data_IF_677082255074
#
_entry.id   IF_677082255074
#
_cell.length_a   1.000
_cell.length_b   1.000
_cell.length_c   1.000
_cell.angle_alpha   90.00
_cell.angle_beta   90.00
_cell.angle_gamma   90.00
#
_symmetry.space_group_name_H-M   'P 1'
#
loop_
_entity.id
_entity.type
_entity.pdbx_description
1 polymer ?
#
# COMPACT_ATOMS: atom_id res chain seq x y z
N UNK A 1 -5.21 0.11 25.79
CA UNK A 1 -4.69 0.41 24.35
C UNK A 1 -4.27 2.21 24.34
N UNK A 2 -3.09 2.33 24.41
CA UNK A 2 -3.25 3.64 24.34
C UNK A 2 -2.75 4.35 22.93
N UNK A 3 -3.59 5.38 22.43
CA UNK A 3 -4.46 5.88 21.58
C UNK A 3 -2.85 6.92 21.58
N UNK A 4 -2.28 7.08 19.90
CA UNK A 4 -1.23 8.14 19.76
C UNK A 4 -1.61 9.32 19.74
N UNK A 5 -1.23 9.93 20.91
CA UNK A 5 -1.67 11.45 21.17
C UNK A 5 -1.45 12.24 20.18
N UNK A 6 -1.89 12.59 19.08
CA UNK A 6 -2.22 14.25 18.52
C UNK A 6 -3.04 15.27 19.22
N UNK A 7 -2.32 16.36 18.66
CA UNK A 7 -3.17 17.53 18.87
C UNK A 7 -3.53 18.21 17.59
N UNK A 8 -4.99 18.45 16.83
CA UNK A 8 -5.06 18.32 15.24
C UNK A 8 -4.51 19.86 15.35
N UNK A 9 -4.56 20.84 16.18
CA UNK A 9 -4.64 22.77 15.92
C UNK A 9 -2.97 22.50 15.42
N UNK A 10 -1.70 22.00 16.12
CA UNK A 10 -0.24 21.79 16.29
C UNK A 10 -0.51 20.80 14.65
N UNK A 11 -0.86 19.72 14.84
CA UNK A 11 -0.88 18.45 13.35
C UNK A 11 -1.04 19.66 12.35
N UNK A 12 -2.31 20.59 12.12
CA UNK A 12 -2.84 21.39 11.22
C UNK A 12 -1.54 22.21 10.76
N UNK A 13 -1.22 22.94 11.99
CA UNK A 13 0.06 24.36 11.62
C UNK A 13 1.37 23.31 10.94
N UNK A 14 1.60 21.93 11.67
CA UNK A 14 2.81 21.60 10.74
C UNK A 14 2.68 21.28 9.54
N UNK A 15 1.34 20.95 9.06
CA UNK A 15 1.13 20.49 7.63
C UNK A 15 0.88 21.62 6.82
N UNK A 16 0.64 22.44 7.23
CA UNK A 16 0.39 23.94 6.11
C UNK A 16 1.49 24.25 5.73
N UNK A 17 2.97 24.40 6.50
CA UNK A 17 4.10 23.94 6.61
C UNK A 17 4.80 22.78 5.84
N UNK A 18 4.07 22.22 4.97
CA UNK A 18 4.62 21.05 4.62
C UNK A 18 6.00 21.41 3.40
N UNK A 19 6.83 20.46 3.96
CA UNK A 19 8.50 20.94 3.14
C UNK A 19 8.34 19.52 2.21
N UNK A 20 7.49 18.55 2.22
CA UNK A 20 7.94 17.18 1.71
C UNK A 20 7.20 16.87 0.18
N UNK A 21 6.70 18.28 -0.08
CA UNK A 21 5.18 18.19 -1.02
C UNK A 21 4.22 17.34 -0.83
N UNK A 22 3.89 16.62 0.07
CA UNK A 22 2.85 15.57 0.55
C UNK A 22 1.44 15.78 0.77
N UNK A 23 1.18 17.46 0.98
CA UNK A 23 -0.02 17.78 1.11
C UNK A 23 -0.81 18.60 -0.22
N UNK A 24 -1.59 17.93 -0.67
CA UNK A 24 -2.91 18.59 -1.35
C UNK A 24 -3.97 19.52 -1.00
N UNK A 25 -4.74 18.91 -0.25
CA UNK A 25 -5.85 20.31 0.40
C UNK A 25 -6.03 19.94 1.56
N UNK A 26 -6.59 20.83 2.49
CA UNK A 26 -7.23 20.42 3.45
C UNK A 26 -8.64 20.05 3.74
N UNK A 27 -9.57 19.37 4.39
CA UNK A 27 -10.67 19.36 4.74
C UNK A 27 -11.65 20.18 5.76
N UNK A 28 -12.57 20.68 5.36
CA UNK A 28 -13.23 21.42 6.50
C UNK A 28 -13.63 20.94 7.85
N UNK A 29 -13.03 21.56 8.67
CA UNK A 29 -13.18 20.82 10.35
C UNK A 29 -14.90 20.83 10.52
N UNK A 30 -15.32 19.82 10.75
CA UNK A 30 -16.72 19.54 11.03
C UNK A 30 -16.89 19.26 12.37
N UNK A 31 -18.16 19.19 12.92
CA UNK A 31 -18.91 18.30 14.38
C UNK A 31 -18.75 16.81 13.75
N UNK A 32 -18.10 15.95 14.62
CA UNK A 32 -17.86 15.08 14.27
C UNK A 32 -19.44 13.74 15.01
N UNK A 33 -19.63 13.03 14.46
CA UNK A 33 -20.25 11.78 14.60
C UNK A 33 -19.88 11.37 15.83
N UNK A 34 -20.32 10.30 17.20
CA UNK A 34 -19.59 9.78 17.88
C UNK A 34 -19.58 8.32 17.17
N UNK A 35 -18.16 7.73 17.69
CA UNK A 35 -17.97 6.06 17.04
C UNK A 35 -16.78 5.47 17.52
N UNK A 36 -16.54 4.70 17.47
CA UNK A 36 -14.99 4.03 18.02
C UNK A 36 -13.61 4.89 17.30
N UNK A 37 -14.13 5.91 16.30
CA UNK A 37 -12.54 6.48 15.77
C UNK A 37 -12.86 7.61 16.31
N UNK A 38 -13.45 8.00 17.23
CA UNK A 38 -13.61 9.63 18.18
C UNK A 38 -12.47 9.73 18.17
N UNK A 39 -12.16 11.28 18.38
CA UNK A 39 -11.06 12.28 18.58
C UNK A 39 -9.64 11.89 17.58
N UNK A 40 -9.79 10.78 16.66
CA UNK A 40 -8.66 10.49 15.87
C UNK A 40 -9.41 10.98 13.82
N UNK A 41 -7.81 11.64 13.24
CA UNK A 41 -7.99 12.44 12.36
C UNK A 41 -7.13 11.66 11.33
N UNK A 42 -7.32 11.82 10.40
CA UNK A 42 -6.72 11.20 8.84
C UNK A 42 -6.55 11.79 7.48
N UNK A 43 -5.29 11.52 7.54
CA UNK A 43 -5.33 12.06 5.88
C UNK A 43 -5.79 10.53 4.70
N UNK A 44 -6.08 11.35 3.79
CA UNK A 44 -6.55 10.33 2.66
C UNK A 44 -6.02 10.60 1.28
N UNK A 45 -5.45 9.41 0.62
CA UNK A 45 -4.82 9.78 -0.83
C UNK A 45 -5.56 10.25 -1.77
N UNK A 46 -4.98 11.15 -2.97
CA UNK A 46 -5.97 11.87 -3.67
C UNK A 46 -6.65 10.80 -4.85
N UNK A 47 -6.44 10.00 -4.84
CA UNK A 47 -7.21 8.66 -5.91
C UNK A 47 -8.61 8.22 -4.75
N UNK A 48 -9.03 8.48 -3.56
CA UNK A 48 -10.60 8.32 -3.82
C UNK A 48 -11.10 9.76 -3.61
N UNK A 49 -12.30 8.99 -3.96
CA UNK A 49 -13.69 10.25 -3.89
C UNK A 49 -13.64 10.65 -2.70
N UNK A 50 -14.09 11.40 -2.62
CA UNK A 50 -14.96 12.36 -1.57
C UNK A 50 -15.68 13.33 -2.40
N UNK A 51 -17.01 13.71 -1.64
CA UNK A 51 -17.85 15.22 -2.11
C UNK A 51 -17.10 15.96 -2.08
N UNK A 52 -15.87 16.20 -0.51
CA UNK A 52 -15.41 17.61 -0.41
C UNK A 52 -14.56 17.37 -1.39
N UNK A 53 -14.02 18.34 -2.20
CA UNK A 53 -13.05 18.81 -3.00
C UNK A 53 -12.73 17.77 -4.28
N UNK A 54 -11.53 18.34 -4.47
CA UNK A 54 -11.24 17.55 -5.79
C UNK A 54 -10.68 16.14 -5.55
N UNK A 55 -10.92 15.30 -6.36
CA UNK A 55 -9.99 14.48 -6.54
C UNK A 55 -9.27 14.21 -7.47
N UNK A 56 -7.93 14.16 -7.86
CA UNK A 56 -7.09 14.69 -8.84
C UNK A 56 -6.37 12.82 -8.84
N UNK A 57 -5.87 12.13 -8.21
CA UNK A 57 -4.86 10.99 -8.27
C UNK A 57 -3.30 11.54 -8.54
N UNK A 58 -3.26 12.60 -7.99
CA UNK A 58 -2.14 13.39 -8.43
C UNK A 58 -2.22 13.30 -10.25
N UNK A 59 -2.46 13.46 -10.80
CA UNK A 59 -2.77 13.81 -12.66
C UNK A 59 -3.37 14.99 -12.68
N UNK A 60 -2.85 15.11 -13.57
CA UNK A 60 -3.41 16.58 -14.59
C UNK A 60 -4.45 16.37 -15.03
N UNK A 61 -4.72 15.09 -15.68
CA UNK A 61 -5.94 14.97 -16.56
C UNK A 61 -6.81 14.86 -15.94
N UNK A 62 -6.72 15.02 -14.42
CA UNK A 62 -7.91 14.89 -13.58
C UNK A 62 -8.02 16.08 -12.73
N UNK A 63 -7.34 16.98 -12.51
CA UNK A 63 -6.90 18.39 -11.94
C UNK A 63 -7.78 18.94 -11.30
N UNK A 64 -9.32 19.37 -12.01
CA UNK A 64 -10.43 19.65 -11.75
C UNK A 64 -11.44 18.48 -11.40
N UNK A 65 -11.41 17.37 -11.46
CA UNK A 65 -12.73 16.17 -11.09
C UNK A 65 -13.04 16.53 -9.54
N UNK A 66 -14.12 16.63 -9.68
CA UNK A 66 -15.20 16.71 -8.61
C UNK A 66 -15.81 15.17 -8.43
N UNK A 67 -15.51 14.08 -7.49
CA UNK A 67 -16.86 12.76 -7.50
C UNK A 67 -18.04 13.88 -6.96
N UNK A 68 -18.98 13.34 -7.13
CA UNK A 68 -20.26 13.90 -6.73
C UNK A 68 -20.67 12.81 -5.44
N UNK A 69 -19.77 12.04 -4.80
CA UNK A 69 -20.07 10.66 -3.60
C UNK A 69 -18.85 10.75 -3.04
N UNK A 70 -19.09 10.25 -1.81
CA UNK A 70 -17.48 9.62 -0.76
C UNK A 70 -17.51 8.09 -1.64
N UNK A 71 -16.26 7.52 -1.40
CA UNK A 71 -15.80 6.18 -1.61
C UNK A 71 -16.15 5.65 -0.15
N UNK A 72 -16.64 3.88 -0.19
CA UNK A 72 -17.00 3.69 0.72
C UNK A 72 -16.66 3.63 2.18
N UNK A 73 -14.80 3.66 1.69
CA UNK A 73 -13.90 3.35 2.82
C UNK A 73 -14.35 4.94 3.45
N UNK A 74 -13.93 6.36 3.01
CA UNK A 74 -14.18 7.25 3.61
C UNK A 74 -15.03 7.57 3.83
N UNK A 75 -16.67 7.33 3.96
CA UNK A 75 -17.96 7.68 4.28
C UNK A 75 -18.37 6.86 5.84
N UNK A 76 -17.53 4.91 5.55
CA UNK A 76 -17.39 4.80 7.02
C UNK A 76 -16.75 5.21 8.05
N UNK A 77 -15.34 5.72 8.10
CA UNK A 77 -14.62 6.81 8.78
C UNK A 77 -15.03 7.34 9.13
N UNK A 78 -16.21 8.39 8.56
CA UNK A 78 -16.57 9.52 8.82
C UNK A 78 -17.43 9.16 9.71
N UNK A 79 -18.65 8.18 9.85
CA UNK A 79 -19.55 7.85 10.06
C UNK A 79 -19.04 7.02 11.19
N UNK A 80 -17.80 6.69 11.70
CA UNK A 80 -17.34 6.27 12.96
C UNK A 80 -16.71 7.28 13.96
N UNK A 81 -16.81 8.29 13.52
CA UNK A 81 -16.24 9.44 14.39
C UNK A 81 -14.88 10.15 13.41
N UNK A 82 -14.12 9.91 12.48
CA UNK A 82 -12.94 10.34 12.63
C UNK A 82 -12.92 11.20 11.46
N UNK A 83 -12.11 11.99 11.80
CA UNK A 83 -12.21 13.82 11.25
C UNK A 83 -10.94 13.66 10.09
N UNK A 84 -11.41 13.67 8.78
CA UNK A 84 -10.90 13.86 7.79
C UNK A 84 -9.80 15.13 7.68
N UNK A 85 -8.64 15.13 7.56
CA UNK A 85 -7.47 16.40 7.73
C UNK A 85 -7.31 16.82 6.78
N UNK A 86 -6.64 16.25 5.79
CA UNK A 86 -6.15 16.30 4.18
C UNK A 86 -5.97 14.82 3.31
N UNK A 87 -5.95 16.12 2.18
CA UNK A 87 -5.98 14.89 1.07
C UNK A 87 -4.46 15.17 1.01
N UNK A 88 -3.89 14.00 0.56
CA UNK A 88 -2.34 13.83 0.33
C UNK A 88 -1.97 13.39 -1.17
N UNK A 89 -0.68 13.95 -1.66
CA UNK A 89 0.04 13.32 -3.45
C UNK A 89 0.11 11.97 -3.25
N UNK A 90 0.12 11.46 -4.35
CA UNK A 90 0.70 10.16 -4.35
C UNK A 90 1.37 10.17 -5.76
N UNK A 91 2.28 8.79 -6.00
CA UNK A 91 2.61 8.63 -7.82
C UNK A 91 0.99 8.59 -8.46
N UNK A 92 1.21 9.52 -9.62
CA UNK A 92 0.32 9.57 -10.85
C UNK A 92 -0.72 8.26 -10.89
N UNK A 93 -2.01 8.80 -10.25
CA UNK A 93 -3.23 7.19 -10.74
C UNK A 93 -3.19 6.36 -9.52
N UNK A 94 -1.92 5.76 -9.00
CA UNK A 94 -1.72 4.87 -8.17
C UNK A 94 -0.47 3.89 -9.28
N UNK A 95 0.36 4.67 -10.15
CA UNK A 95 1.12 3.97 -10.97
C UNK A 95 2.84 4.47 -10.96
N UNK A 96 3.22 4.15 -9.60
CA UNK A 96 4.61 3.85 -9.47
C UNK A 96 5.49 3.58 -8.18
N UNK A 97 5.79 3.96 -7.34
CA UNK A 97 6.40 2.82 -6.45
C UNK A 97 7.11 3.43 -5.34
N UNK A 98 8.12 4.94 -5.70
CA UNK A 98 9.05 5.89 -5.32
C UNK A 98 8.80 7.11 -4.49
N UNK A 99 7.47 7.40 -5.07
CA UNK A 99 7.27 8.74 -4.35
C UNK A 99 7.73 9.70 -5.49
N UNK A 100 8.06 9.58 -6.83
CA UNK A 100 8.99 10.41 -7.48
C UNK A 100 7.97 10.78 -8.81
N UNK A 101 6.94 10.22 -9.02
CA UNK A 101 5.56 9.53 -10.04
C UNK A 101 4.95 10.88 -9.97
N UNK A 102 4.32 11.77 -9.05
CA UNK A 102 3.41 12.92 -8.79
C UNK A 102 3.24 13.66 -9.96
N UNK A 103 2.39 14.15 -10.78
CA UNK A 103 2.42 14.77 -11.91
C UNK A 103 2.38 16.46 -11.22
N UNK A 104 2.69 16.79 -10.21
CA UNK A 104 2.83 17.78 -9.22
C UNK A 104 4.34 17.70 -7.87
N UNK A 105 5.08 16.82 -8.66
CA UNK A 105 6.53 17.34 -8.56
C UNK A 105 6.39 15.74 -7.12
N UNK A 106 7.78 15.90 -6.94
CA UNK A 106 8.70 14.60 -6.35
C UNK A 106 8.15 14.57 -4.83
N UNK A 107 7.48 13.90 -3.94
CA UNK A 107 7.24 13.54 -2.59
C UNK A 107 8.60 13.00 -1.79
N UNK A 108 8.41 13.94 -1.23
CA UNK A 108 10.29 14.01 -0.12
C UNK A 108 9.87 12.89 1.34
N UNK A 109 10.86 12.02 1.44
CA UNK A 109 11.19 11.31 2.90
C UNK A 109 11.00 12.12 4.04
N UNK A 110 9.96 12.41 4.94
CA UNK A 110 10.03 13.53 6.29
C UNK A 110 11.38 12.90 7.14
N UNK A 111 12.23 11.83 7.08
CA UNK A 111 13.54 11.02 7.89
C UNK A 111 14.28 11.66 7.07
N UNK A 112 14.92 12.13 5.95
CA UNK A 112 15.83 12.24 5.25
C UNK A 112 15.51 12.15 4.08
N UNK A 113 15.81 13.60 3.31
CA UNK A 113 15.03 14.05 1.81
C UNK A 113 15.90 13.72 0.51
N UNK A 114 16.80 12.87 1.26
CA UNK A 114 17.90 11.97 0.02
C UNK A 114 16.92 10.42 -0.03
N UNK A 115 16.39 10.23 0.29
CA UNK A 115 16.04 8.95 0.26
C UNK A 115 15.12 8.70 0.04
N UNK A 116 14.05 7.87 -0.84
CA UNK A 116 12.92 7.59 -1.64
C UNK A 116 11.63 7.50 -0.09
N UNK A 117 10.74 8.23 -0.41
CA UNK A 117 9.78 7.86 1.05
C UNK A 117 9.00 6.64 1.15
N UNK A 118 8.90 5.71 -0.72
CA UNK A 118 8.06 4.66 -1.24
C UNK A 118 6.78 5.64 -1.87
N UNK A 119 6.01 4.33 -2.29
CA UNK A 119 5.13 4.38 -3.39
C UNK A 119 4.30 3.55 -3.51
N UNK A 120 3.06 3.70 -3.91
CA UNK A 120 2.41 5.09 -4.83
C UNK A 120 1.81 5.66 -3.18
N UNK A 121 1.68 5.12 -1.69
CA UNK A 121 0.83 6.00 -1.37
C UNK A 121 1.48 6.93 -0.46
N UNK A 122 2.82 8.04 -1.15
CA UNK A 122 3.57 8.80 -0.49
C UNK A 122 3.55 9.84 0.42
N UNK A 123 2.54 10.39 0.05
CA UNK A 123 1.67 11.41 1.13
C UNK A 123 1.22 10.89 1.94
N UNK A 124 0.39 9.53 1.98
CA UNK A 124 0.37 8.79 3.05
C UNK A 124 1.21 8.73 4.63
N UNK A 125 2.79 8.34 3.61
CA UNK A 125 3.74 7.62 4.50
C UNK A 125 3.96 8.96 5.27
N UNK A 126 4.63 10.39 4.33
CA UNK A 126 5.42 11.22 4.35
C UNK A 126 4.49 12.56 5.34
N UNK A 127 3.04 12.42 5.35
CA UNK A 127 2.24 13.08 6.84
C UNK A 127 1.88 12.05 7.82
N UNK A 128 2.51 10.83 8.09
CA UNK A 128 1.76 9.81 9.22
C UNK A 128 2.18 10.20 10.29
N UNK A 129 3.28 11.00 10.92
CA UNK A 129 3.44 11.56 11.75
C UNK A 129 2.86 12.90 12.08
N UNK A 130 2.03 13.59 11.67
CA UNK A 130 1.23 14.30 11.56
C UNK A 130 -0.39 14.11 11.67
N UNK A 131 -1.12 12.76 11.85
CA UNK A 131 -2.47 12.09 11.31
C UNK A 131 -2.02 10.69 12.54
N UNK A 132 -3.44 10.26 12.34
CA UNK A 132 -3.69 9.37 13.53
C UNK A 132 -3.44 7.50 12.86
N UNK A 133 -3.66 7.95 11.19
CA UNK A 133 -3.45 7.13 10.34
C UNK A 133 -3.73 7.36 9.13
N UNK A 134 -2.96 7.04 8.23
CA UNK A 134 -3.23 7.50 6.74
C UNK A 134 -3.88 6.40 5.83
N UNK A 135 -4.87 6.72 4.82
CA UNK A 135 -5.38 5.77 4.00
C UNK A 135 -4.66 6.05 2.35
N UNK A 136 -4.68 4.77 2.17
CA UNK A 136 -4.00 4.65 1.16
C UNK A 136 -4.73 3.76 -0.31
N UNK A 137 -3.97 2.83 -0.44
CA UNK A 137 -4.03 1.77 -1.80
C UNK A 137 -2.72 1.29 -2.08
N UNK A 138 -3.59 -0.07 -2.21
CA UNK A 138 -1.88 -1.12 -2.70
C UNK A 138 -2.51 -2.28 -3.50
N UNK A 139 -1.89 -1.83 -4.46
CA UNK A 139 -1.54 -2.91 -5.87
C UNK A 139 -0.57 -3.99 -5.86
N UNK A 140 0.76 -3.62 -5.08
CA UNK A 140 2.08 -4.63 -5.50
C UNK A 140 2.58 -4.40 -3.78
N UNK A 141 2.87 -3.14 -3.41
CA UNK A 141 3.40 -2.62 -1.95
C UNK A 141 3.36 -1.76 -1.69
N UNK A 142 2.07 -1.03 -2.10
CA UNK A 142 2.35 0.79 -2.15
C UNK A 142 1.83 1.40 -0.85
N UNK A 143 1.41 0.58 0.26
CA UNK A 143 1.16 1.00 1.41
C UNK A 143 2.94 0.20 2.61
N UNK A 144 3.07 -0.91 1.96
CA UNK A 144 3.80 -1.76 2.79
C UNK A 144 5.06 -1.23 2.91
N UNK A 145 5.37 -1.01 2.07
CA UNK A 145 6.86 -0.50 1.36
C UNK A 145 7.28 1.13 1.75
N UNK A 146 6.37 1.95 1.88
CA UNK A 146 6.42 3.49 2.00
C UNK A 146 6.26 3.29 4.18
N UNK A 147 5.56 2.39 4.42
CA UNK A 147 5.42 2.31 5.88
C UNK A 147 6.99 1.75 6.20
N UNK A 148 7.63 0.81 5.71
CA UNK A 148 8.96 0.57 6.22
C UNK A 148 9.96 1.60 5.96
N UNK A 149 9.47 2.48 4.60
CA UNK A 149 11.16 3.57 4.99
C UNK A 149 10.69 4.65 6.15
N UNK A 150 9.45 4.48 6.55
CA UNK A 150 8.75 5.65 7.15
C UNK A 150 9.34 5.01 8.79
N UNK A 151 9.10 3.94 8.95
CA UNK A 151 9.20 3.45 10.24
C UNK A 151 7.70 3.05 10.90
N UNK A 152 6.57 2.96 10.46
CA UNK A 152 5.42 2.39 10.35
C UNK A 152 4.95 1.36 10.45
N UNK A 153 3.47 0.64 10.94
CA UNK A 153 2.83 -0.10 10.40
C UNK A 153 2.46 0.02 8.72
N UNK A 154 2.21 -0.80 8.41
CA UNK A 154 1.49 -0.76 6.76
C UNK A 154 0.55 -2.01 6.52
N UNK A 155 -0.68 -1.99 6.66
CA UNK A 155 -1.88 -3.03 6.38
C UNK A 155 -2.52 -3.35 4.91
N UNK A 156 -2.14 -4.05 4.37
CA UNK A 156 -2.97 -4.64 3.29
C UNK A 156 -3.94 -5.62 3.70
N UNK A 157 -5.11 -5.37 3.71
CA UNK A 157 -6.63 -6.62 4.13
C UNK A 157 -5.94 -7.57 2.62
N UNK A 158 -7.01 -8.47 3.02
CA UNK A 158 -7.13 -9.50 2.27
C UNK A 158 -8.11 -8.68 1.16
N UNK A 159 -7.82 -9.32 -0.29
CA UNK A 159 -8.51 -8.83 -1.46
C UNK A 159 -9.84 -8.76 -1.24
N UNK A 160 -10.75 -7.62 -1.88
CA UNK A 160 -12.42 -7.65 -1.07
C UNK A 160 -13.00 -7.41 0.16
N UNK A 161 -11.69 -7.70 1.35
CA UNK A 161 -12.33 -7.34 2.40
C UNK A 161 -12.73 -6.26 2.91
N UNK A 162 -12.22 -5.23 2.19
CA UNK A 162 -12.73 -3.86 2.26
C UNK A 162 -13.04 -3.35 0.75
N UNK A 163 -14.40 -2.50 0.96
CA UNK A 163 -14.80 -1.91 -0.75
C UNK A 163 -13.99 -1.17 -1.22
N UNK A 164 -13.65 -1.34 -2.50
CA UNK A 164 -13.18 0.06 -3.21
C UNK A 164 -13.82 0.62 -4.47
N UNK A 165 -15.63 0.95 -3.85
CA UNK A 165 -15.87 1.68 -4.30
C UNK A 165 -15.08 3.31 -3.87
N UNK A 166 -15.17 4.53 -5.48
CA UNK A 166 -14.81 5.43 -5.28
C UNK A 166 -13.32 5.06 -5.12
N UNK A 167 -12.33 4.11 -4.99
CA UNK A 167 -11.04 4.04 -5.32
C UNK A 167 -10.73 3.90 -6.87
N UNK A 168 -10.23 5.23 -7.15
CA UNK A 168 -9.64 5.30 -8.73
C UNK A 168 -9.07 3.69 -9.06
N UNK A 169 -9.33 3.22 -10.19
CA UNK A 169 -9.21 1.48 -10.59
C UNK A 169 -7.55 2.07 -11.10
N UNK A 170 -6.71 0.73 -10.78
CA UNK A 170 -5.26 0.47 -11.07
C UNK A 170 -4.88 -0.94 -12.05
N UNK A 171 -5.47 -1.47 -11.27
CA UNK A 171 -5.44 -2.85 -11.62
C UNK A 171 -6.17 -3.80 -10.86
N UNK A 172 -7.51 -4.05 -11.17
CA UNK A 172 -8.42 -4.47 -10.68
C UNK A 172 -8.57 -5.44 -9.90
N UNK A 173 -7.74 -6.91 -10.91
CA UNK A 173 -7.36 -7.87 -10.07
C UNK A 173 -6.37 -7.80 -8.95
N UNK A 174 -6.06 -6.60 -8.68
CA UNK A 174 -4.63 -6.34 -7.29
C UNK A 174 -5.13 -5.32 -6.18
N UNK A 175 -5.62 -4.27 -6.62
CA UNK A 175 -5.96 -3.16 -6.15
C UNK A 175 -6.79 -3.85 -4.93
N UNK A 176 -6.07 -2.83 -3.57
CA UNK A 176 -6.61 -3.14 -2.16
C UNK A 176 -6.68 -1.80 -1.70
N UNK A 177 -7.75 -1.27 -0.60
CA UNK A 177 -7.73 -0.67 0.20
C UNK A 177 -6.84 -0.50 1.35
N UNK A 178 -5.89 -0.03 1.98
CA UNK A 178 -4.87 -0.22 2.98
C UNK A 178 -4.60 1.51 3.05
N UNK A 179 -3.90 0.82 4.91
CA UNK A 179 -3.75 2.27 5.46
C UNK A 179 -2.48 1.80 6.16
N UNK A 180 -1.58 3.09 6.86
CA UNK A 180 -0.75 3.28 7.71
C UNK A 180 -0.84 3.61 9.21
N UNK A 181 -0.77 2.78 10.12
CA UNK A 181 -0.17 3.57 11.46
C UNK A 181 0.53 3.55 12.38
N UNK A 182 0.56 3.80 13.45
CA UNK A 182 1.50 4.12 14.24
C UNK A 182 1.91 2.60 15.03
N UNK A 183 1.33 1.44 15.23
CA UNK A 183 1.21 0.43 15.56
C UNK A 183 0.08 -0.43 15.51
N UNK A 184 0.23 -1.84 15.71
CA UNK A 184 -0.89 -2.44 15.06
C UNK A 184 -2.28 -2.33 16.11
N UNK A 185 -2.12 -2.14 16.70
CA UNK A 185 -3.59 -1.85 17.73
C UNK A 185 -4.73 -0.14 17.06
N UNK A 186 -3.25 0.73 16.15
CA UNK A 186 -4.50 1.32 15.70
C UNK A 186 -5.16 0.61 14.39
N UNK A 187 -4.10 0.20 13.79
CA UNK A 187 -4.50 -1.15 12.57
C UNK A 187 -5.86 -1.72 12.73
N UNK A 188 -5.97 -2.30 13.77
CA UNK A 188 -7.57 -3.10 14.25
C UNK A 188 -8.72 -2.17 14.12
N UNK A 189 -8.18 -1.09 14.99
CA UNK A 189 -9.42 0.34 15.03
C UNK A 189 -10.04 1.00 13.78
N UNK A 190 -8.81 0.89 12.49
CA UNK A 190 -9.36 1.22 10.95
C UNK A 190 -9.60 -0.14 10.68
N UNK A 191 -8.85 -1.32 10.81
CA UNK A 191 -10.26 -2.14 10.28
C UNK A 191 -11.60 -2.87 10.88
N UNK A 192 -11.81 -2.78 12.35
CA UNK A 192 -13.01 -3.21 12.94
C UNK A 192 -14.13 -1.74 12.05
N UNK A 193 -13.65 -0.33 11.53
CA UNK A 193 -14.44 0.35 10.64
C UNK A 193 -14.52 0.10 9.25
N UNK A 194 -13.60 -0.65 8.47
CA UNK A 194 -14.05 -0.50 7.22
C UNK A 194 -14.06 -2.05 6.42
N UNK A 195 -14.01 -2.64 7.23
CA UNK A 195 -14.28 -3.87 6.65
C UNK A 195 -15.66 -4.54 6.32
N UNK A 196 -15.65 -5.46 5.60
CA UNK A 196 -17.29 -5.68 5.37
C UNK A 196 -17.87 -5.46 3.77
N UNK A 197 -18.71 -6.16 3.43
CA UNK A 197 -19.73 -6.32 2.13
C UNK A 197 -19.62 -5.07 2.01
N UNK A 198 -20.04 -4.99 0.80
CA UNK A 198 -20.68 -3.28 -0.12
C UNK A 198 -21.29 -3.71 -1.75
N UNK A 199 -22.46 -3.54 -1.75
CA UNK A 199 -23.34 -3.56 -3.00
C UNK A 199 -22.88 -2.89 -4.15
N UNK A 200 -21.99 -1.81 -4.11
CA UNK A 200 -21.22 -0.77 -4.92
C UNK A 200 -19.68 -1.34 -5.11
N UNK A 201 -19.50 -2.85 -4.26
CA UNK A 201 -18.37 -3.56 -5.02
C UNK A 201 -18.57 -5.25 -4.69
N UNK A 202 -18.85 -5.44 -6.21
CA UNK A 202 -19.72 -6.83 -5.99
C UNK A 202 -18.32 -7.99 -5.87
N UNK A 203 -17.03 -7.62 -5.89
CA UNK A 203 -16.03 -7.95 -5.48
C UNK A 203 -15.79 -8.41 -3.66
N UNK A 204 -16.58 -7.46 -3.30
CA UNK A 204 -16.28 -6.91 -1.63
C UNK A 204 -16.96 -8.53 -1.14
N UNK A 205 -16.26 -8.80 -0.59
CA UNK A 205 -16.54 -9.90 0.91
C UNK A 205 -16.63 -9.61 2.41
N UNK A 206 -17.74 -10.59 2.68
CA UNK A 206 -17.31 -10.59 4.46
C UNK A 206 -16.37 -11.08 5.49
N UNK A 207 -15.52 -10.69 5.89
CA UNK A 207 -14.36 -10.97 6.51
C UNK A 207 -15.15 -10.60 7.94
N UNK A 208 -14.55 -10.96 8.70
CA UNK A 208 -15.09 -10.64 10.17
C UNK A 208 -13.66 -10.15 11.13
N UNK A 209 -13.60 -9.19 11.28
CA UNK A 209 -12.11 -8.44 12.38
C UNK A 209 -12.77 -8.00 13.43
N UNK A 210 -14.28 -7.56 14.03
CA UNK A 210 -14.65 -7.14 14.80
C UNK A 210 -14.22 -7.82 16.23
N UNK A 211 -13.26 -8.70 16.67
CA UNK A 211 -12.64 -9.44 17.69
C UNK A 211 -11.40 -9.79 17.65
N UNK A 212 -10.52 -9.25 17.74
CA UNK A 212 -8.81 -9.30 17.58
C UNK A 212 -8.55 -9.62 18.99
N UNK A 213 -7.94 -10.12 19.00
CA UNK A 213 -7.11 -10.60 20.22
C UNK A 213 -5.57 -11.37 20.49
N UNK A 214 -4.68 -10.96 21.23
CA UNK A 214 -3.53 -10.50 20.78
C UNK A 214 -2.75 -12.05 21.32
N UNK A 215 -2.04 -12.83 20.20
CA UNK A 215 -2.27 -14.89 20.07
C UNK A 215 -1.22 -14.67 19.95
N UNK A 216 -0.73 -15.62 20.53
CA UNK A 216 1.15 -16.20 20.22
C UNK A 216 0.65 -17.37 19.33
N UNK A 217 1.69 -17.24 17.78
CA UNK A 217 1.18 -18.31 16.65
C UNK A 217 2.03 -19.19 17.41
N UNK A 218 1.42 -20.67 16.66
CA UNK A 218 2.50 -22.21 17.50
C UNK A 218 3.01 -22.57 16.33
N UNK A 219 3.16 -22.17 14.72
CA UNK A 219 4.15 -22.43 13.85
C UNK A 219 3.43 -21.38 12.84
N UNK A 220 5.54 -21.01 12.50
CA UNK A 220 6.29 -19.98 12.17
C UNK A 220 6.92 -20.05 11.32
N UNK A 221 6.67 -19.94 9.81
CA UNK A 221 7.93 -19.58 8.76
C UNK A 221 8.62 -18.57 8.12
N UNK A 222 9.89 -19.10 8.51
CA UNK A 222 10.53 -17.66 7.87
C UNK A 222 11.24 -17.88 6.44
N UNK A 223 10.76 -17.07 5.05
CA UNK A 223 11.76 -16.85 4.38
C UNK A 223 13.14 -16.50 3.97
N UNK A 224 14.03 -17.48 3.60
CA UNK A 224 15.04 -16.74 3.85
C UNK A 224 15.93 -16.48 2.35
N UNK A 225 16.33 -15.37 2.43
CA UNK A 225 17.05 -14.60 1.54
C UNK A 225 18.44 -13.64 1.60
N UNK A 226 19.26 -14.72 2.76
CA UNK A 226 20.32 -14.46 3.19
C UNK A 226 21.23 -13.49 2.06
N UNK A 227 21.52 -13.68 0.77
CA UNK A 227 22.15 -13.32 0.05
C UNK A 227 21.97 -11.86 -0.78
N UNK A 228 20.74 -11.49 -0.40
CA UNK A 228 19.74 -10.59 -0.85
C UNK A 228 19.52 -9.28 0.23
N UNK A 229 19.52 -9.54 1.55
CA UNK A 229 19.20 -8.76 2.54
C UNK A 229 20.72 -8.09 3.06
N UNK A 230 20.63 -6.94 3.76
CA UNK A 230 21.41 -6.11 4.31
C UNK A 230 21.82 -7.02 5.58
N UNK A 231 23.26 -7.35 6.23
CA UNK A 231 23.33 -7.48 7.66
C UNK A 231 22.35 -7.15 8.60
N UNK A 232 22.46 -5.79 9.00
CA UNK A 232 21.99 -5.23 9.93
C UNK A 232 20.52 -6.10 9.95
N UNK A 233 19.56 -5.85 8.77
CA UNK A 233 18.21 -6.86 8.92
C UNK A 233 18.26 -8.01 9.03
N UNK A 234 19.10 -8.84 8.67
CA UNK A 234 19.40 -10.72 8.86
C UNK A 234 19.66 -10.79 10.56
N UNK A 235 20.35 -9.70 10.99
CA UNK A 235 20.79 -9.86 12.55
C UNK A 235 19.40 -9.45 13.30
N UNK A 236 18.57 -8.60 12.95
CA UNK A 236 17.60 -8.38 13.64
C UNK A 236 16.03 -9.53 13.22
N UNK A 237 16.20 -10.39 12.25
CA UNK A 237 15.55 -11.32 12.00
C UNK A 237 15.87 -12.96 12.94
N UNK A 238 17.64 -13.06 12.77
CA UNK A 238 17.94 -13.89 13.93
C UNK A 238 17.31 -13.55 15.22
N UNK A 239 17.38 -12.45 15.65
CA UNK A 239 16.98 -12.41 17.29
C UNK A 239 15.89 -12.60 17.58
N UNK A 240 15.15 -12.29 16.23
CA UNK A 240 13.15 -12.28 16.25
C UNK A 240 13.18 -14.09 16.54
N UNK A 241 13.44 -14.66 15.32
CA UNK A 241 13.60 -16.27 15.54
C UNK A 241 14.11 -16.84 16.64
N UNK A 242 15.00 -16.33 17.54
CA UNK A 242 15.46 -17.17 18.97
C UNK A 242 15.14 -16.52 19.84
N UNK A 243 13.88 -15.44 19.72
CA UNK A 243 13.20 -15.38 21.50
C UNK A 243 11.77 -15.81 20.46
N UNK A 244 11.07 -16.06 19.36
CA UNK A 244 9.48 -17.18 19.14
C UNK A 244 10.50 -18.76 19.96
N UNK A 245 11.39 -18.88 19.23
CA UNK A 245 12.10 -20.53 19.90
C UNK A 245 11.79 -20.71 21.10
N UNK A 246 12.70 -19.79 21.98
CA UNK A 246 12.55 -19.54 23.17
C UNK A 246 11.14 -19.56 23.57
N UNK A 247 9.98 -18.75 23.35
CA UNK A 247 8.89 -18.88 23.71
C UNK A 247 8.31 -19.85 23.62
N UNK A 248 9.00 -20.83 22.84
CA UNK A 248 8.06 -22.74 22.17
C UNK A 248 7.51 -22.42 21.42
N UNK A 249 7.67 -21.35 20.30
CA UNK A 249 6.86 -20.97 19.09
C UNK A 249 7.72 -22.10 17.90
N UNK A 250 7.04 -23.14 16.71
CA UNK A 250 7.52 -23.32 16.09
C UNK A 250 8.20 -22.92 14.89
N UNK A 251 9.37 -22.59 14.94
CA UNK A 251 10.47 -21.98 13.91
C UNK A 251 10.68 -22.38 12.89
N UNK A 252 10.33 -22.61 11.51
CA UNK A 252 10.55 -22.98 10.35
C UNK A 252 11.29 -22.15 9.48
N UNK A 253 12.63 -22.49 8.92
CA UNK A 253 12.98 -21.73 7.93
C UNK A 253 13.15 -22.53 6.42
N UNK A 254 13.16 -21.78 5.63
CA UNK A 254 13.17 -22.16 3.82
C UNK A 254 13.82 -21.53 2.75
N UNK A 255 14.55 -21.75 2.50
CA UNK A 255 14.94 -20.69 0.83
C UNK A 255 13.68 -20.99 0.25
N UNK A 256 13.11 -20.25 -0.35
CA UNK A 256 11.53 -20.33 -1.13
C UNK A 256 12.27 -21.12 -2.60
N UNK A 257 11.37 -21.07 -3.43
CA UNK A 257 11.42 -21.21 -4.57
C UNK A 257 12.09 -20.40 -5.39
N UNK A 258 13.13 -19.86 -5.41
CA UNK A 258 13.49 -18.49 -6.24
C UNK A 258 13.36 -18.34 -7.78
N UNK A 259 13.38 -19.32 -8.35
CA UNK A 259 12.82 -19.36 -9.82
C UNK A 259 11.43 -18.79 -10.20
N UNK A 260 10.67 -19.57 -8.96
CA UNK A 260 9.09 -18.93 -9.25
C UNK A 260 9.31 -17.74 -8.81
N UNK A 261 10.05 -17.10 -7.62
CA UNK A 261 9.44 -15.55 -7.18
C UNK A 261 10.19 -14.61 -7.72
N UNK A 262 11.46 -15.21 -8.86
CA UNK A 262 11.56 -14.18 -9.77
C UNK A 262 10.92 -13.75 -10.94
N UNK A 263 9.53 -14.41 -11.16
CA UNK A 263 8.44 -14.13 -11.81
C UNK A 263 7.75 -13.28 -11.15
N UNK A 264 7.66 -12.70 -10.03
CA UNK A 264 6.64 -12.46 -9.79
C UNK A 264 6.69 -10.88 -10.13
N UNK A 265 7.53 -9.97 -10.69
CA UNK A 265 7.93 -8.90 -11.01
C UNK A 265 7.16 -8.61 -12.37
N UNK A 266 8.03 -9.55 -13.09
CA UNK A 266 7.26 -9.60 -14.20
C UNK A 266 5.57 -9.83 -15.02
N UNK A 267 5.19 -10.36 -13.77
CA UNK A 267 3.82 -10.75 -13.41
C UNK A 267 2.92 -9.98 -13.34
N UNK A 268 3.34 -9.24 -12.16
CA UNK A 268 3.17 -7.66 -11.92
C UNK A 268 2.58 -6.94 -12.35
N UNK A 269 3.94 -6.85 -13.43
CA UNK A 269 4.12 -5.43 -14.59
C UNK A 269 3.33 -5.94 -15.31
N UNK A 270 3.40 -6.79 -16.57
CA UNK A 270 2.28 -7.39 -17.60
C UNK A 270 0.67 -7.36 -16.91
N UNK A 271 0.57 -7.83 -15.93
CA UNK A 271 -1.17 -8.39 -14.90
C UNK A 271 -1.13 -6.66 -15.41
N UNK A 272 -0.52 -5.74 -14.06
CA UNK A 272 -0.96 -4.41 -13.60
C UNK A 272 -1.08 -3.16 -15.11
N UNK A 273 0.13 -3.63 -15.74
CA UNK A 273 -0.02 -2.76 -17.23
C UNK A 273 -0.97 -2.75 -18.26
N UNK A 274 -1.65 -3.89 -18.16
CA UNK A 274 -2.61 -4.37 -19.33
C UNK A 274 -3.81 -4.09 -18.15
N UNK A 275 -4.06 -4.49 -16.94
CA UNK A 275 -5.30 -3.31 -16.40
C UNK A 275 -5.34 -2.65 -16.24
N UNK A 276 -4.22 -1.44 -15.82
CA UNK A 276 -4.44 0.10 -16.10
C UNK A 276 -4.55 0.65 -17.35
N UNK A 277 -4.09 0.20 -18.29
CA UNK A 277 -4.68 0.58 -20.11
C UNK A 277 -6.11 0.13 -20.44
N UNK A 278 -6.34 -0.76 -19.83
CA UNK A 278 -8.13 -0.59 -19.89
C UNK A 278 -8.92 0.08 -19.02
N UNK A 279 -8.31 -0.02 -17.66
CA UNK A 279 -9.01 0.71 -16.46
C UNK A 279 -9.08 2.06 -16.90
N UNK A 280 -8.15 2.77 -17.20
CA UNK A 280 -7.82 4.19 -17.54
C UNK A 280 -7.76 4.71 -19.00
N UNK A 281 -8.91 4.05 -19.84
CA UNK A 281 -9.27 4.09 -20.97
C UNK A 281 -10.23 5.41 -21.13
N UNK A 282 -11.00 5.33 -20.22
CA UNK A 282 -12.21 6.34 -19.97
C UNK A 282 -11.56 7.84 -19.34
N UNK A 283 -10.27 8.32 -18.95
CA UNK A 283 -9.61 9.28 -18.90
C UNK A 283 -9.26 9.60 -20.09
N UNK A 284 -10.08 10.26 -21.07
CA UNK A 284 -9.58 10.36 -22.28
C UNK A 284 -10.29 11.80 -22.63
N UNK A 285 -10.46 12.43 -21.72
CA UNK A 285 -11.08 14.18 -21.89
C UNK A 285 -12.64 14.27 -22.58
N UNK A 286 -13.47 13.34 -22.70
CA UNK A 286 -14.25 13.19 -23.02
C UNK A 286 -15.45 12.62 -22.39
N UNK A 287 -14.92 11.54 -21.61
CA UNK A 287 -15.97 10.77 -20.55
C UNK A 287 -15.46 11.51 -19.21
N UNK A 288 -14.13 10.94 -18.77
CA UNK A 288 -13.46 11.67 -17.99
C UNK A 288 -12.38 12.49 -18.09
N UNK A 289 -11.51 13.74 -17.42
CA UNK A 289 -10.54 14.15 -17.25
C UNK A 289 -11.05 16.06 -18.25
N UNK A 290 -9.76 16.68 -18.10
CA UNK A 290 -9.74 17.76 -18.16
C UNK A 290 -9.87 17.95 -19.98
N UNK A 291 -11.20 18.95 -20.77
CA UNK A 291 -11.54 19.20 -22.31
C UNK A 291 -11.21 20.52 -22.15
N UNK A 292 -10.82 20.72 -23.33
CA UNK A 292 -11.02 21.53 -24.13
C UNK A 292 -11.83 21.55 -25.27
N UNK A 293 -12.97 22.54 -24.93
CA UNK A 293 -14.22 22.54 -25.80
C UNK A 293 -13.88 22.76 -27.20
N UNK A 294 -12.37 24.27 -27.17
CA UNK A 294 -12.43 24.93 -28.97
C UNK A 294 -11.96 23.61 -29.42
N UNK A 295 -11.04 22.15 -29.35
CA UNK A 295 -10.70 21.60 -29.97
C UNK A 295 -12.18 20.60 -30.45
N UNK A 296 -11.23 19.73 -31.31
CA UNK A 296 -11.99 18.75 -31.91
C UNK A 296 -11.92 17.46 -31.38
N UNK A 297 -12.60 16.47 -30.96
CA UNK A 297 -12.59 15.35 -30.83
C UNK A 297 -11.61 14.29 -30.71
N UNK A 298 -10.58 14.67 -31.43
CA UNK A 298 -9.63 13.76 -31.93
C UNK A 298 -8.57 14.01 -31.23
N UNK A 299 -8.35 15.82 -31.42
CA UNK A 299 -7.49 16.51 -30.71
C UNK A 299 -7.63 16.49 -29.10
N UNK A 300 -8.80 16.67 -28.42
CA UNK A 300 -9.58 16.21 -27.37
C UNK A 300 -8.71 14.68 -26.72
N UNK A 301 -8.80 13.88 -27.53
CA UNK A 301 -8.62 12.46 -27.24
C UNK A 301 -7.05 12.33 -26.89
N UNK A 302 -6.21 13.21 -28.13
CA UNK A 302 -4.35 12.88 -27.95
C UNK A 302 -4.28 13.77 -26.93
N UNK A 303 -4.89 14.97 -26.80
CA UNK A 303 -4.20 16.06 -25.43
C UNK A 303 -4.14 15.94 -24.46
N UNK A 304 -5.66 15.36 -23.79
CA UNK A 304 -5.83 14.58 -22.56
C UNK A 304 -4.94 13.17 -22.30
N UNK A 305 -4.43 12.69 -22.55
CA UNK A 305 -3.57 11.82 -22.44
C UNK A 305 -1.66 12.08 -22.74
N UNK A 306 -1.95 13.10 -24.02
CA UNK A 306 -0.59 13.70 -23.78
C UNK A 306 0.12 14.44 -22.87
N UNK A 307 -1.05 15.50 -23.15
CA UNK A 307 -0.22 16.25 -21.72
C UNK A 307 -0.96 16.20 -20.42
N UNK A 308 -2.10 15.57 -20.27
CA UNK A 308 -2.95 15.60 -18.93
C UNK A 308 -2.21 14.12 -18.14
N UNK A 309 -1.08 13.23 -18.57
CA UNK A 309 -0.12 12.11 -18.49
C UNK A 309 0.75 12.24 -18.20
N UNK A 310 2.00 11.99 -16.69
CA UNK A 310 3.42 11.86 -16.87
C UNK A 310 3.80 10.94 -17.59
N UNK A 311 5.12 10.95 -17.51
CA UNK A 311 5.91 10.04 -18.45
C UNK A 311 6.00 8.69 -18.17
N UNK A 312 5.61 8.40 -16.80
CA UNK A 312 6.02 6.97 -16.24
C UNK A 312 4.36 6.04 -16.71
N UNK A 313 3.60 7.32 -16.03
CA UNK A 313 1.76 6.21 -16.19
C UNK A 313 2.18 6.36 -17.75
N UNK A 314 2.36 7.74 -18.39
CA UNK A 314 2.14 6.85 -20.16
C UNK A 314 2.86 5.29 -20.63
N UNK A 315 4.49 5.69 -19.73
CA UNK A 315 5.44 4.58 -20.23
C UNK A 315 4.37 2.98 -20.12
N UNK A 316 3.63 2.96 -18.91
CA UNK A 316 3.08 1.85 -18.40
C UNK A 316 1.97 1.23 -19.62
N UNK A 317 1.01 2.27 -19.72
CA UNK A 317 -0.14 2.19 -20.42
C UNK A 317 0.74 1.49 -22.25
N UNK A 318 1.55 2.37 -22.70
CA UNK A 318 2.29 1.25 -23.86
C UNK A 318 2.59 0.37 -23.73
N UNK A 319 3.52 0.21 -22.92
CA UNK A 319 3.75 -1.46 -22.02
C UNK A 319 2.23 -2.26 -22.08
N UNK A 320 1.35 -2.09 -21.55
CA UNK A 320 -0.17 -2.54 -21.15
C UNK A 320 -0.85 -2.35 -22.80
N UNK A 321 -0.68 -1.43 -23.49
CA UNK A 321 -1.30 -2.42 -24.88
C UNK A 321 -0.76 -2.96 -25.64
N UNK A 322 0.68 -2.82 -25.76
CA UNK A 322 1.21 -3.99 -26.27
C UNK A 322 0.93 -5.27 -25.31
N UNK A 323 0.72 -5.32 -24.39
CA UNK A 323 0.55 -6.86 -23.70
C UNK A 323 -0.54 -6.83 -24.38
N UNK A 324 -1.55 -6.10 -24.31
CA UNK A 324 -2.91 -6.56 -24.75
C UNK A 324 -3.49 -6.84 -26.78
N UNK A 325 -2.21 -6.32 -27.49
CA UNK A 325 -2.57 -6.63 -28.63
C UNK A 325 -2.96 -8.06 -29.23
N UNK A 326 -3.58 -8.60 -29.78
CA UNK A 326 -4.27 -9.74 -29.95
C UNK A 326 -2.43 -10.59 -30.18
N UNK A 327 -1.67 -10.16 -31.61
CA UNK A 327 -0.61 -11.19 -31.20
C UNK A 327 0.48 -11.28 -30.24
N UNK A 328 0.04 -10.54 -29.19
CA UNK A 328 0.79 -10.86 -28.10
C UNK A 328 0.22 -10.96 -26.96
N UNK A 329 -0.92 -10.96 -26.95
CA UNK A 329 -1.55 -11.68 -25.36
C UNK A 329 -1.48 -12.91 -25.28
N UNK A 330 -1.49 -13.52 -26.19
CA UNK A 330 -1.54 -15.30 -25.18
C UNK A 330 -0.11 -15.21 -24.87
N UNK A 331 0.38 -14.55 -25.76
CA UNK A 331 2.36 -14.66 -25.31
C UNK A 331 2.86 -14.18 -23.78
N UNK A 332 2.39 -12.88 -23.56
CA UNK A 332 2.54 -11.68 -22.02
C UNK A 332 1.35 -12.37 -21.29
N UNK A 333 -0.01 -11.56 -21.33
CA UNK A 333 -1.04 -10.98 -20.94
C UNK A 333 -1.29 -12.32 -20.19
N UNK A 334 -2.12 -13.71 -21.20
CA UNK A 334 -2.69 -14.93 -20.47
C UNK A 334 -1.63 -16.02 -19.98
N UNK A 335 -0.33 -15.77 -20.54
CA UNK A 335 1.22 -16.73 -19.74
C UNK A 335 1.07 -16.35 -18.04
N UNK A 336 1.55 -14.57 -18.22
CA UNK A 336 1.21 -13.54 -16.81
C UNK A 336 -0.21 -14.61 -16.14
N UNK A 337 -1.25 -14.66 -16.13
CA UNK A 337 -2.45 -14.81 -15.57
C UNK A 337 -1.61 -16.52 -15.39
N UNK A 338 -1.26 -17.49 -15.82
CA UNK A 338 -1.08 -18.51 -15.59
C UNK A 338 -0.03 -19.03 -14.91
N UNK A 339 1.48 -18.21 -14.94
CA UNK A 339 2.35 -18.13 -13.83
C UNK A 339 1.57 -17.48 -12.66
N UNK A 340 0.72 -16.36 -12.51
CA UNK A 340 0.46 -15.91 -11.21
C UNK A 340 -0.28 -17.51 -10.39
N UNK A 341 -1.15 -18.36 -11.26
CA UNK A 341 -1.95 -19.70 -10.72
C UNK A 341 -0.80 -20.32 -9.97
N UNK A 342 0.70 -20.45 -10.61
CA UNK A 342 1.80 -20.99 -10.15
C UNK A 342 2.32 -20.58 -8.60
N UNK A 343 2.33 -19.18 -8.75
CA UNK A 343 2.82 -18.22 -7.63
C UNK A 343 1.48 -18.34 -6.46
N UNK A 344 0.62 -18.29 -6.85
CA UNK A 344 -0.62 -18.67 -5.98
C UNK A 344 -0.67 -19.76 -5.16
N UNK A 345 -0.68 -20.84 -5.92
CA UNK A 345 -0.76 -21.84 -5.51
C UNK A 345 0.73 -22.67 -4.62
N UNK A 346 1.70 -22.56 -5.05
CA UNK A 346 2.73 -22.07 -4.21
C UNK A 346 2.68 -21.13 -2.86
N UNK A 347 2.62 -20.46 -2.58
CA UNK A 347 2.19 -19.80 -1.28
C UNK A 347 1.08 -20.12 -0.65
N UNK A 348 0.24 -19.83 -0.90
CA UNK A 348 -1.37 -20.70 -0.36
C UNK A 348 -0.61 -22.18 0.06
N UNK A 349 0.35 -23.22 -0.33
CA UNK A 349 0.93 -24.23 0.25
C UNK A 349 1.51 -24.58 1.59
N UNK A 350 2.04 -23.02 1.23
CA UNK A 350 3.05 -22.35 2.51
C UNK A 350 1.99 -21.81 3.50
N UNK A 351 1.14 -20.79 3.17
CA UNK A 351 0.02 -20.25 4.09
C UNK A 351 -0.33 -21.52 5.07
N UNK A 352 -0.68 -22.59 3.99
CA UNK A 352 -1.86 -23.63 5.16
C UNK A 352 -1.13 -24.23 5.78
N UNK A 353 0.27 -24.04 5.91
CA UNK A 353 0.67 -25.31 6.84
C UNK A 353 1.38 -24.45 7.92
N UNK A 354 1.36 -23.22 8.02
CA UNK A 354 1.82 -22.68 9.03
C UNK A 354 0.75 -21.01 9.47
N UNK A 355 0.79 -20.68 10.93
CA UNK A 355 -0.26 -19.29 11.15
C UNK A 355 0.12 -18.09 10.50
N UNK A 356 1.76 -17.72 10.12
CA UNK A 356 2.48 -16.66 9.90
C UNK A 356 3.62 -17.11 8.57
N UNK A 357 4.29 -16.44 7.57
CA UNK A 357 4.89 -16.37 7.06
C UNK A 357 5.90 -14.90 7.16
N UNK A 358 7.11 -14.97 7.62
CA UNK A 358 7.50 -13.91 8.06
C UNK A 358 8.65 -13.70 7.08
N UNK A 359 8.88 -12.66 6.25
CA UNK A 359 10.26 -12.54 5.45
C UNK A 359 10.15 -10.52 6.08
N UNK A 360 11.69 -10.21 5.38
CA UNK A 360 11.82 -8.47 4.95
C UNK A 360 10.82 -8.11 4.19
N UNK A 361 10.21 -6.59 4.91
CA UNK A 361 9.31 -5.87 3.88
C UNK A 361 10.27 -5.30 2.93
N UNK A 362 11.86 -5.27 2.80
CA UNK A 362 12.82 -4.65 1.66
C UNK A 362 14.33 -4.98 1.82
N UNK A 363 15.33 -5.09 1.02
CA UNK A 363 16.53 -5.43 1.65
C UNK A 363 16.91 -5.28 2.69
N UNK A 364 16.83 -3.46 2.42
CA UNK A 364 17.41 -2.65 3.71
C UNK A 364 16.88 -1.48 3.69
N UNK A 365 17.00 -0.34 4.65
CA UNK A 365 16.46 1.04 4.55
C UNK A 365 15.96 1.40 3.33
N UNK A 366 15.67 2.73 3.96
CA UNK A 366 14.93 3.27 2.63
C UNK A 366 16.19 4.36 1.52
N UNK A 367 16.00 3.45 0.27
CA UNK A 367 17.44 3.76 -0.95
C UNK A 367 17.11 5.30 -1.12
N UNK A 368 18.37 5.37 -1.74
CA UNK A 368 18.89 7.32 -2.02
C UNK A 368 17.75 7.25 -3.41
N UNK A 369 17.28 8.95 -3.29
CA UNK A 369 16.38 9.32 -5.02
C UNK A 369 17.54 8.64 -5.75
N UNK A 370 18.94 9.51 -5.99
CA UNK A 370 19.74 9.35 -7.06
C UNK A 370 20.83 8.18 -6.97
N UNK A 371 20.58 7.21 -5.96
CA UNK A 371 21.61 6.12 -6.11
C UNK A 371 21.70 5.22 -7.40
N UNK A 372 23.14 5.05 -7.53
CA UNK A 372 23.11 3.83 -8.62
C UNK A 372 22.47 2.58 -8.19
N UNK A 373 21.43 2.30 -8.18
CA UNK A 373 20.79 1.03 -7.36
C UNK A 373 20.67 -0.10 -8.46
N UNK A 374 20.97 0.05 -9.75
CA UNK A 374 21.38 -0.89 -10.78
C UNK A 374 21.55 -2.19 -10.51
N UNK A 375 22.54 -2.46 -9.34
CA UNK A 375 22.84 -3.50 -8.68
C UNK A 375 22.24 -4.22 -8.13
N UNK A 376 21.45 -4.03 -7.28
CA UNK A 376 20.19 -4.74 -6.75
C UNK A 376 18.79 -4.52 -7.09
N UNK A 377 18.53 -4.06 -8.24
CA UNK A 377 17.22 -4.09 -8.52
C UNK A 377 16.35 -5.21 -9.57
N UNK A 378 17.33 -6.56 -9.42
CA UNK A 378 16.83 -8.02 -9.86
C UNK A 378 16.50 -8.60 -8.71
N UNK A 379 16.82 -8.32 -7.67
CA UNK A 379 16.78 -8.72 -6.33
C UNK A 379 15.53 -8.99 -5.96
N UNK A 380 15.17 -10.64 -5.24
CA UNK A 380 13.62 -10.91 -5.07
C UNK A 380 12.81 -9.59 -4.13
N UNK A 381 13.90 -9.70 -2.84
CA UNK A 381 13.03 -8.76 -1.46
C UNK A 381 13.37 -6.93 -2.02
N UNK A 382 13.35 -6.77 -3.67
CA UNK A 382 13.13 -5.37 -3.69
C UNK A 382 11.46 -5.30 -4.34
N UNK A 383 10.61 -6.38 -4.87
CA UNK A 383 9.13 -6.67 -5.03
C UNK A 383 8.71 -7.86 -4.44
N UNK A 384 9.23 -8.29 -3.33
CA UNK A 384 8.55 -9.80 -2.59
C UNK A 384 7.02 -9.22 -1.69
N UNK A 385 6.83 -8.08 -1.55
CA UNK A 385 5.50 -8.07 -0.93
C UNK A 385 4.23 -7.85 -2.25
N UNK A 386 4.33 -8.10 -3.18
CA UNK A 386 3.56 -7.92 -4.55
C UNK A 386 3.24 -9.50 -4.85
N UNK A 387 3.82 -10.19 -3.77
CA UNK A 387 3.04 -11.44 -3.44
C UNK A 387 1.79 -11.85 -3.19
N UNK A 388 1.59 -11.13 -2.02
CA UNK A 388 0.01 -11.60 -1.65
C UNK A 388 -0.96 -10.29 -2.27
N UNK A 389 -0.61 -9.34 -3.14
CA UNK A 389 -1.58 -8.87 -4.27
C UNK A 389 -2.06 -10.11 -5.13
N UNK A 390 -0.95 -10.79 -5.74
CA UNK A 390 -1.08 -11.80 -6.75
C UNK A 390 -1.84 -12.71 -6.10
N UNK A 391 -1.69 -13.40 -5.17
CA UNK A 391 -2.77 -14.72 -4.09
C UNK A 391 -3.83 -13.74 -3.48
N UNK A 392 -4.05 -12.70 -3.33
CA UNK A 392 -4.98 -12.05 -2.26
C UNK A 392 -4.88 -12.23 -0.86
N UNK A 393 -4.15 -12.68 -0.20
CA UNK A 393 -4.00 -12.96 1.23
C UNK A 393 -3.90 -11.80 2.36
N UNK A 394 -3.71 -11.70 3.02
CA UNK A 394 -3.88 -9.66 3.89
C UNK A 394 -2.28 -10.04 4.18
N UNK A 395 -1.61 -8.99 4.28
CA UNK A 395 -0.35 -8.65 4.68
C UNK A 395 0.06 -7.56 5.65
N UNK A 396 0.77 -7.41 6.68
CA UNK A 396 1.37 -6.32 7.24
C UNK A 396 2.71 -6.29 7.35
N UNK A 397 2.74 -5.15 7.30
CA UNK A 397 4.31 -4.82 7.65
C UNK A 397 4.27 -3.43 8.61
N UNK A 398 5.72 -4.01 10.00
CA UNK A 398 5.75 -3.51 11.10
C UNK A 398 7.09 -2.80 11.22
N UNK A 399 7.87 -2.24 12.14
CA UNK A 399 9.13 -2.03 12.85
C UNK A 399 9.77 -2.76 13.19
N UNK A 400 11.00 -3.47 12.51
CA UNK A 400 11.33 -4.32 12.67
C UNK A 400 13.16 -3.82 13.44
N UNK A 401 13.38 -2.90 12.86
CA UNK A 401 14.65 -2.15 13.43
C UNK A 401 14.63 -0.62 12.92
N UNK A 402 16.74 -0.26 12.83
CA UNK A 402 16.65 1.05 12.38
C UNK A 402 18.26 0.53 12.33
N UNK A 403 18.90 1.34 10.84
CA UNK A 403 19.79 1.67 10.73
C UNK A 403 20.17 2.83 10.29
N UNK A 404 21.45 3.55 11.48
CA UNK A 404 21.67 5.16 10.91
C UNK A 404 20.74 5.74 11.08
N UNK A 405 19.57 5.82 12.50
CA UNK A 405 18.50 6.30 11.83
C UNK A 405 17.18 6.57 10.97
N UNK A 406 17.32 5.30 10.54
CA UNK A 406 16.53 5.12 9.35
C UNK A 406 15.67 3.73 9.36
N UNK A 407 14.80 3.39 9.36
CA UNK A 407 13.93 2.14 9.97
C UNK A 407 13.92 1.74 8.41
N UNK A 408 13.34 0.03 8.87
CA UNK A 408 13.04 -1.03 8.35
C UNK A 408 12.35 -1.90 9.09
N UNK A 409 11.32 -2.59 7.87
CA UNK A 409 10.36 -3.64 8.36
C UNK A 409 10.21 -4.84 8.11
N UNK A 410 9.61 -5.81 9.09
CA UNK A 410 9.26 -6.86 9.23
C UNK A 410 7.82 -7.27 8.17
N UNK A 411 7.67 -8.07 7.14
CA UNK A 411 6.30 -8.41 6.70
C UNK A 411 5.59 -9.79 6.95
N UNK A 412 4.50 -9.91 7.54
CA UNK A 412 3.77 -10.87 8.06
C UNK A 412 2.83 -11.09 7.39
N UNK A 413 2.19 -12.04 6.28
CA UNK A 413 1.36 -12.60 5.65
C UNK A 413 0.89 -13.81 6.50
N UNK A 414 -0.24 -14.28 5.97
CA UNK A 414 -1.54 -15.24 6.62
C UNK A 414 -2.24 -15.64 5.04
N UNK A 415 -3.28 -16.22 5.91
CA UNK A 415 -4.43 -17.13 5.17
C UNK A 415 -5.40 -15.97 4.65
N UNK A 416 -5.42 -16.21 3.26
CA UNK A 416 -6.54 -15.48 2.47
C UNK A 416 -7.69 -15.71 3.65
N UNK A 417 -8.36 -14.11 3.72
CA UNK A 417 -9.56 -14.17 4.76
C UNK A 417 -9.23 -14.14 6.32
N UNK A 418 -7.73 -14.57 6.39
CA UNK A 418 -7.45 -14.57 7.90
C UNK A 418 -6.81 -13.43 8.63
N UNK A 419 -7.27 -12.41 8.15
CA UNK A 419 -6.93 -10.91 8.66
C UNK A 419 -7.08 -10.96 10.62
N UNK A 420 -8.18 -11.42 10.99
CA UNK A 420 -8.36 -11.07 11.82
C UNK A 420 -7.29 -11.73 12.83
N UNK A 421 -6.72 -13.23 12.68
CA UNK A 421 -5.56 -14.05 12.88
C UNK A 421 -4.38 -12.81 12.54
N UNK A 422 -4.22 -12.70 11.67
CA UNK A 422 -3.02 -12.01 11.22
C UNK A 422 -2.59 -10.19 11.92
N UNK A 423 -3.83 -9.88 12.49
CA UNK A 423 -3.89 -8.95 13.38
C UNK A 423 -3.25 -9.32 14.94
N UNK A 424 -4.09 -10.45 15.36
CA UNK A 424 -3.76 -10.76 16.22
C UNK A 424 -2.22 -11.58 16.43
N UNK A 425 -1.80 -12.72 15.85
CA UNK A 425 -0.33 -12.93 15.74
C UNK A 425 0.44 -11.39 15.44
N UNK A 426 0.22 -10.52 15.12
CA UNK A 426 0.93 -8.97 14.76
C UNK A 426 1.30 -8.33 15.87
N UNK A 427 0.14 -8.38 16.66
CA UNK A 427 0.39 -7.73 18.17
C UNK A 427 1.18 -8.35 18.95
N UNK A 428 1.35 -9.85 19.03
CA UNK A 428 2.52 -10.53 19.77
C UNK A 428 3.82 -10.26 19.09
N UNK A 429 3.81 -9.95 17.79
CA UNK A 429 4.85 -10.13 17.26
C UNK A 429 5.93 -8.58 17.48
N UNK A 430 4.74 -7.47 17.21
CA UNK A 430 5.39 -5.85 17.67
C UNK A 430 5.91 -6.00 18.69
N UNK A 431 5.33 -6.72 20.02
CA UNK A 431 5.63 -7.13 21.41
C UNK A 431 6.87 -7.35 21.32
N UNK A 432 7.06 -8.35 20.58
CA UNK A 432 8.30 -9.22 20.92
C UNK A 432 9.50 -8.87 20.17
N UNK A 433 9.18 -7.47 18.99
CA UNK A 433 10.26 -7.07 18.31
C UNK A 433 10.35 -5.70 19.29
N UNK A 434 9.49 -5.24 19.80
CA UNK A 434 10.04 -4.43 21.13
C UNK A 434 11.07 -4.71 22.66
N UNK A 435 10.86 -5.79 22.81
CA UNK A 435 12.12 -6.53 23.40
C UNK A 435 13.09 -6.47 22.69
N UNK A 436 13.08 -6.71 21.32
CA UNK A 436 14.90 -6.88 20.70
C UNK A 436 15.47 -5.44 20.56
N UNK A 437 14.39 -4.26 20.85
CA UNK A 437 14.62 -2.85 20.53
C UNK A 437 15.44 -1.86 21.90
N UNK A 438 15.07 -3.00 22.85
CA UNK A 438 15.20 -2.00 24.16
C UNK A 438 16.78 -2.62 24.64
N UNK A 439 17.25 -3.68 24.30
CA UNK A 439 18.53 -4.18 24.30
C UNK A 439 19.25 -3.44 23.35
#
# INVERSE_FOLDING_TARGET
MTKFELNIDQATEKLKKDENNAVFSFFELKNQKKGILSDMFFSIKSNFATVEGVSHGSSNSLINFRPGYNSTVFQKLIDQGAQPLIKVYNDELGLGGKGLFSFFGKILNPLDKTKLVGGSSSGSAATIDSVHFAIGSDTGDSIRRPASFVGKVGFKPSYGAVSRHGLFAYATSLDTVAWLTHNVSDSILVSQTVFGQDENDLTSVEVQVQKVEKTKPKKVLFLNFDGEIEPYVKEKLYKLQHILQSEGVLVENIIPDLNLLKTILPVYEIISYSEATSNLSAINGLTFGNTDKNLKWEDIFLKARTDGFGFMLQKRLIWGSFFLEQKNQEHFFIKAKKIRTLIKNYYESLLNQFDIVLFPAFYGVAPDVFGKNSEKSDQITNFILAISNLVGNPSITIPLGKHKNLPFNLAIDSKINSDASLLGFSLYIEEKIGDINVE
#
